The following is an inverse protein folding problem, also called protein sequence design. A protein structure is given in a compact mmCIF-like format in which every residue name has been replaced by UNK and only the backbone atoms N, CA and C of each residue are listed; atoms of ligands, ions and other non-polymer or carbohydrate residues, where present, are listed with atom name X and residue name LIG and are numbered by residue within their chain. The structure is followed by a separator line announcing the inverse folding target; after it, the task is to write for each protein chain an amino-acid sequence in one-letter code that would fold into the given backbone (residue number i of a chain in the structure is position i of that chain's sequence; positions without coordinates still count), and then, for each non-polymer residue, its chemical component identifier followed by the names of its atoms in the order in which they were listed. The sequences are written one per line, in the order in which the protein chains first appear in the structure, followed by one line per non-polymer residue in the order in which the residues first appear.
data_IF_186061549943
#
_entry.id   IF_186061549943
#
_cell.length_a   1.000
_cell.length_b   1.000
_cell.length_c   1.000
_cell.angle_alpha   90.00
_cell.angle_beta   90.00
_cell.angle_gamma   90.00
#
_symmetry.space_group_name_H-M   'P 1'
#
loop_
_entity.id
_entity.type
_entity.pdbx_description
1 polymer ?
#
# COMPACT_ATOMS: atom_id res chain seq x y z
N UNK A 1 12.78 26.33 -30.50
CA UNK A 1 12.33 26.40 -29.31
C UNK A 1 10.85 25.47 -29.90
N UNK A 2 10.80 24.29 -28.64
CA UNK A 2 9.76 23.54 -29.73
C UNK A 2 8.03 24.60 -29.06
N UNK A 3 7.07 24.54 -29.74
CA UNK A 3 6.11 25.42 -29.42
C UNK A 3 5.08 25.27 -28.52
N UNK A 4 4.69 25.59 -27.47
CA UNK A 4 3.70 24.90 -26.32
C UNK A 4 2.67 24.08 -27.04
N UNK A 5 1.80 24.42 -28.21
CA UNK A 5 1.13 23.83 -28.76
C UNK A 5 1.44 22.85 -29.66
N UNK A 6 2.72 22.52 -30.29
CA UNK A 6 3.11 20.48 -30.67
C UNK A 6 3.26 20.17 -28.92
N UNK A 7 4.23 20.39 -28.11
CA UNK A 7 4.09 19.88 -26.85
C UNK A 7 2.31 19.12 -26.39
N UNK A 8 1.85 20.07 -26.66
CA UNK A 8 0.35 19.65 -26.20
C UNK A 8 -0.13 19.16 -27.05
N UNK A 9 -0.48 18.57 -28.28
CA UNK A 9 -0.20 18.27 -29.64
C UNK A 9 0.10 16.23 -29.64
N UNK A 10 1.56 16.63 -29.13
CA UNK A 10 2.00 14.88 -28.74
C UNK A 10 1.50 14.48 -27.04
N UNK A 11 1.24 15.32 -26.20
CA UNK A 11 1.02 14.53 -25.29
C UNK A 11 -0.29 14.45 -25.29
N UNK A 12 -1.71 14.82 -25.83
CA UNK A 12 -2.92 14.17 -25.91
C UNK A 12 -3.05 13.40 -27.19
N UNK A 13 -2.26 12.54 -27.57
CA UNK A 13 -2.15 11.69 -27.66
C UNK A 13 -1.56 10.28 -27.21
N UNK A 14 -1.34 10.61 -25.94
CA UNK A 14 -0.88 9.66 -24.83
C UNK A 14 -1.96 9.27 -23.88
N UNK A 15 -1.98 8.21 -23.73
CA UNK A 15 -2.84 7.10 -22.68
C UNK A 15 -2.56 6.25 -22.00
N UNK A 16 -2.87 5.31 -20.77
CA UNK A 16 -2.62 4.45 -20.34
C UNK A 16 -2.49 3.07 -21.11
N UNK A 17 -3.20 3.28 -22.10
CA UNK A 17 -2.87 2.32 -23.69
C UNK A 17 -1.65 2.28 -24.62
N UNK A 18 -1.17 3.60 -24.32
CA UNK A 18 0.47 3.63 -25.07
C UNK A 18 1.25 2.73 -24.92
N UNK A 19 1.24 2.19 -23.65
CA UNK A 19 2.40 1.59 -23.22
C UNK A 19 1.93 -0.50 -23.46
N UNK A 20 3.56 -0.80 -23.81
CA UNK A 20 3.16 -2.00 -24.22
C UNK A 20 3.16 -3.05 -22.43
N UNK A 21 3.58 -2.35 -21.53
CA UNK A 21 3.24 -3.08 -20.49
C UNK A 21 2.85 -1.84 -18.88
N UNK A 22 2.77 -2.39 -17.57
CA UNK A 22 3.11 -1.43 -16.74
C UNK A 22 4.39 -0.40 -16.03
N UNK A 23 5.56 -1.23 -16.62
CA UNK A 23 6.10 -0.74 -16.58
C UNK A 23 6.60 0.38 -17.38
N UNK A 24 6.50 0.15 -18.62
CA UNK A 24 6.56 1.54 -19.46
C UNK A 24 5.88 2.34 -18.63
N UNK A 25 4.78 2.20 -18.34
CA UNK A 25 3.40 3.34 -18.20
C UNK A 25 4.12 4.00 -17.43
N UNK A 26 4.43 3.43 -16.31
CA UNK A 26 5.01 4.00 -14.89
C UNK A 26 6.11 4.74 -15.04
N UNK A 27 6.90 4.29 -16.10
CA UNK A 27 8.80 4.79 -16.13
C UNK A 27 7.93 6.39 -17.21
N UNK A 28 7.12 6.13 -17.81
CA UNK A 28 6.52 7.46 -18.69
C UNK A 28 5.89 8.33 -17.55
N UNK A 29 5.06 7.92 -16.93
CA UNK A 29 4.47 9.09 -15.69
C UNK A 29 5.45 9.88 -14.94
N UNK A 30 6.46 8.98 -14.65
CA UNK A 30 7.55 9.34 -13.58
C UNK A 30 8.20 10.42 -14.57
N UNK A 31 8.58 9.83 -16.14
CA UNK A 31 9.02 11.23 -17.16
C UNK A 31 7.82 12.22 -16.99
N UNK A 32 7.13 12.20 -17.11
CA UNK A 32 6.29 13.47 -17.42
C UNK A 32 5.93 14.52 -15.72
N UNK A 33 5.93 13.37 -14.79
CA UNK A 33 6.07 14.50 -13.75
C UNK A 33 7.21 15.17 -13.48
N UNK A 34 8.65 14.72 -13.81
CA UNK A 34 10.20 15.51 -14.00
C UNK A 34 9.67 16.63 -14.76
N UNK A 35 8.88 16.22 -16.13
CA UNK A 35 9.01 16.97 -17.47
C UNK A 35 8.33 18.22 -16.53
N UNK A 36 7.09 18.34 -15.56
CA UNK A 36 6.14 19.30 -15.18
C UNK A 36 7.10 19.77 -14.34
N UNK A 37 7.87 19.41 -13.04
CA UNK A 37 8.35 20.49 -12.71
C UNK A 37 9.90 21.25 -13.13
N UNK A 38 10.22 20.97 -14.19
CA UNK A 38 11.00 21.93 -15.10
C UNK A 38 10.20 22.75 -15.85
N UNK A 39 8.67 22.73 -15.74
CA UNK A 39 8.12 24.23 -16.70
C UNK A 39 7.04 25.20 -15.42
N UNK A 40 7.01 24.07 -13.99
CA UNK A 40 6.39 24.93 -12.69
C UNK A 40 7.45 26.08 -12.13
N UNK A 41 6.30 27.11 -12.07
CA UNK A 41 7.13 28.65 -11.35
C UNK A 41 7.22 27.93 -9.79
N UNK A 42 7.76 28.06 -9.25
CA UNK A 42 7.93 27.96 -7.67
C UNK A 42 6.94 28.01 -6.82
N UNK A 43 6.19 29.24 -7.41
CA UNK A 43 4.91 29.69 -7.07
C UNK A 43 3.33 28.29 -7.39
N UNK A 44 3.53 27.47 -8.65
CA UNK A 44 2.76 26.82 -9.20
C UNK A 44 2.95 25.19 -7.94
N UNK A 45 4.15 25.37 -7.16
CA UNK A 45 4.38 24.37 -6.91
C UNK A 45 3.75 24.77 -5.39
N UNK A 46 4.26 25.79 -5.03
CA UNK A 46 3.07 26.06 -3.39
C UNK A 46 1.73 26.15 -3.51
N UNK A 47 1.52 26.10 -5.00
CA UNK A 47 0.11 26.73 -5.35
C UNK A 47 -0.81 24.78 -4.95
N UNK A 48 -0.16 24.19 -5.91
CA UNK A 48 -0.87 22.60 -6.36
C UNK A 48 -0.47 21.80 -4.51
N UNK A 49 0.65 22.22 -3.80
CA UNK A 49 0.59 21.44 -2.13
C UNK A 49 -0.12 22.06 -1.34
N UNK A 50 -0.64 23.20 -0.82
CA UNK A 50 -1.39 23.87 -0.08
C UNK A 50 -2.87 24.09 0.01
N UNK A 51 -2.98 24.56 -1.70
CA UNK A 51 -4.69 24.67 -2.02
C UNK A 51 -5.23 23.11 -3.01
N UNK A 52 -4.41 23.12 -3.94
CA UNK A 52 -5.27 22.48 -5.04
C UNK A 52 -5.21 20.68 -4.57
N UNK A 53 -4.14 20.18 -3.50
CA UNK A 53 -4.44 19.36 -3.04
C UNK A 53 -5.23 18.51 -2.06
N UNK A 54 -5.06 19.74 -1.68
CA UNK A 54 -5.93 19.68 -0.23
C UNK A 54 -7.38 19.73 -0.54
N UNK A 55 -7.79 21.17 -1.52
CA UNK A 55 -9.45 20.98 -2.36
C UNK A 55 -9.26 19.40 -2.83
N UNK A 56 -8.57 19.37 -3.42
CA UNK A 56 -8.94 17.78 -4.17
C UNK A 56 -9.38 16.75 -3.70
N UNK A 57 -8.63 16.27 -2.23
CA UNK A 57 -9.17 15.21 -1.50
C UNK A 57 -10.61 15.65 -1.03
N UNK A 58 -10.64 16.80 -0.57
CA UNK A 58 -11.98 17.19 0.51
C UNK A 58 -13.05 17.33 -0.91
N UNK A 59 -13.14 17.82 -1.94
CA UNK A 59 -13.93 17.04 -3.17
C UNK A 59 -14.17 15.86 -3.47
N UNK A 60 -13.10 15.20 -3.60
CA UNK A 60 -13.30 13.55 -3.97
C UNK A 60 -14.21 12.81 -2.73
N UNK A 61 -13.52 13.13 -1.29
CA UNK A 61 -13.98 12.05 -0.45
C UNK A 61 -15.72 12.50 -0.08
N UNK A 62 -15.93 14.28 -0.62
CA UNK A 62 -17.69 14.57 -0.68
C UNK A 62 -18.33 13.41 -1.17
N UNK A 63 -17.52 13.86 -1.95
CA UNK A 63 -18.37 12.98 -3.62
C UNK A 63 -18.81 11.38 -3.40
N UNK A 64 -17.88 11.33 -2.92
CA UNK A 64 -17.91 9.15 -2.47
C UNK A 64 -18.73 9.44 -1.51
N UNK A 65 -18.90 10.18 -0.53
CA UNK A 65 -20.30 10.15 0.97
C UNK A 65 -20.97 10.35 -0.09
N UNK A 66 -21.23 11.22 -0.83
CA UNK A 66 -22.76 11.65 -1.52
C UNK A 66 -23.39 10.38 -2.23
N UNK A 67 -22.23 9.75 -2.16
CA UNK A 67 -22.53 8.64 -3.13
C UNK A 67 -22.74 8.96 -4.92
N UNK A 68 -21.87 9.86 -5.11
CA UNK A 68 -22.30 10.25 -6.29
C UNK A 68 -21.15 9.49 -7.21
N UNK A 69 -20.17 9.00 -7.09
CA UNK A 69 -19.50 8.08 -8.12
C UNK A 69 -20.15 6.46 -8.20
N UNK A 70 -21.21 5.99 -6.89
CA UNK A 70 -21.42 4.63 -7.01
C UNK A 70 -22.98 4.69 -7.86
N UNK A 71 -23.59 5.90 -7.37
CA UNK A 71 -24.94 5.80 -8.13
C UNK A 71 -24.77 5.99 -9.96
N UNK A 72 -23.78 7.07 -10.13
CA UNK A 72 -23.55 7.39 -11.38
C UNK A 72 -22.94 6.14 -12.06
N UNK A 73 -22.24 5.31 -11.66
CA UNK A 73 -22.24 4.13 -12.81
C UNK A 73 -23.35 3.01 -12.50
N UNK A 74 -24.37 3.34 -11.30
CA UNK A 74 -25.14 2.70 -11.11
C UNK A 74 -26.54 2.68 -11.85
N UNK A 75 -26.25 3.80 -13.21
CA UNK A 75 -27.24 4.10 -14.01
C UNK A 75 -26.30 4.15 -15.18
N UNK A 76 -25.28 3.51 -15.69
CA UNK A 76 -24.52 3.21 -16.76
C UNK A 76 -23.72 4.02 -16.49
N UNK A 77 -23.40 5.36 -16.29
CA UNK A 77 -22.07 5.83 -15.92
C UNK A 77 -22.07 6.65 -17.48
N UNK A 78 -22.89 6.99 -18.21
CA UNK A 78 -22.83 8.13 -19.33
C UNK A 78 -22.48 9.58 -18.98
N UNK A 79 -22.03 10.39 -19.48
CA UNK A 79 -22.01 11.79 -19.30
C UNK A 79 -23.48 12.51 -18.55
N UNK A 80 -22.88 13.28 -17.07
CA UNK A 80 -24.39 13.49 -16.51
C UNK A 80 -24.23 15.32 -16.32
N UNK A 81 -25.09 16.04 -16.17
CA UNK A 81 -25.18 17.42 -15.43
C UNK A 81 -25.32 17.29 -14.07
N UNK A 82 -24.72 18.29 -13.08
CA UNK A 82 -24.78 19.02 -11.82
C UNK A 82 -26.48 18.61 -11.29
N UNK A 83 -27.07 19.07 -12.15
CA UNK A 83 -28.37 18.83 -11.88
C UNK A 83 -29.30 17.12 -11.80
N UNK A 84 -28.82 16.31 -12.44
CA UNK A 84 -28.85 14.88 -12.55
C UNK A 84 -28.28 14.33 -11.60
N UNK A 85 -26.96 14.76 -11.37
CA UNK A 85 -26.12 13.85 -10.12
C UNK A 85 -26.88 14.60 -9.03
N UNK A 86 -27.78 15.98 -8.50
CA UNK A 86 -27.92 16.11 -7.50
C UNK A 86 -29.25 15.30 -7.31
N UNK A 87 -30.19 15.10 -7.93
CA UNK A 87 -31.37 14.49 -8.06
C UNK A 87 -30.77 12.99 -7.93
N UNK A 88 -29.65 12.48 -8.62
CA UNK A 88 -29.41 11.20 -7.85
C UNK A 88 -29.02 11.00 -6.73
N UNK A 89 -28.44 11.72 -6.35
CA UNK A 89 -27.44 11.83 -4.58
C UNK A 89 -28.44 12.45 -3.79
N UNK A 90 -29.47 13.24 -4.47
CA UNK A 90 -30.17 13.99 -2.68
C UNK A 90 -28.85 15.01 -2.39
N UNK A 91 -28.15 15.37 -2.37
CA UNK A 91 -27.15 16.65 -2.53
C UNK A 91 -27.52 17.48 -3.05
N UNK A 92 -27.29 19.16 -2.46
CA UNK A 92 -27.18 19.91 -3.37
C UNK A 92 -26.80 20.75 -4.32
N UNK A 93 -27.31 20.84 -5.35
CA UNK A 93 -26.44 21.03 -7.07
C UNK A 93 -25.58 21.97 -6.81
N UNK A 94 -25.81 23.54 -6.07
CA UNK A 94 -24.48 23.98 -6.00
C UNK A 94 -23.29 23.43 -5.19
N UNK A 95 -23.03 22.49 -4.42
CA UNK A 95 -22.06 21.92 -3.50
C UNK A 95 -21.97 21.19 -5.19
N UNK A 96 -22.60 19.96 -5.32
CA UNK A 96 -22.06 18.94 -6.21
C UNK A 96 -21.31 19.94 -7.73
N UNK A 97 -21.61 20.92 -7.98
CA UNK A 97 -21.05 21.78 -9.64
C UNK A 97 -19.93 22.42 -8.53
N UNK A 98 -19.63 22.96 -7.18
CA UNK A 98 -18.49 23.50 -6.74
C UNK A 98 -17.27 22.13 -6.51
N UNK A 99 -17.69 21.12 -6.25
CA UNK A 99 -16.64 20.16 -6.09
C UNK A 99 -16.52 19.37 -7.57
N UNK A 100 -17.98 19.03 -8.50
CA UNK A 100 -16.96 18.60 -9.66
C UNK A 100 -16.69 19.76 -10.53
N UNK A 101 -16.51 20.86 -10.17
CA UNK A 101 -15.27 22.11 -11.07
C UNK A 101 -14.16 21.48 -10.28
N UNK A 102 -14.34 21.43 -9.06
CA UNK A 102 -12.67 20.89 -8.27
C UNK A 102 -11.63 19.41 -8.97
N UNK A 103 -12.31 18.82 -9.52
CA UNK A 103 -11.84 17.62 -9.55
C UNK A 103 -11.83 17.26 -11.10
N UNK A 104 -12.29 18.37 -11.84
CA UNK A 104 -12.62 18.30 -13.65
C UNK A 104 -11.19 19.27 -14.05
N UNK A 105 -10.88 20.06 -13.18
CA UNK A 105 -9.97 21.28 -13.25
C UNK A 105 -8.53 20.36 -12.84
N UNK A 106 -8.53 19.01 -12.09
CA UNK A 106 -7.53 17.97 -12.10
C UNK A 106 -7.49 16.89 -12.79
N UNK A 107 -8.38 17.41 -14.16
CA UNK A 107 -8.66 15.98 -14.93
C UNK A 107 -8.96 14.51 -14.71
N UNK A 108 -9.81 14.41 -13.08
CA UNK A 108 -10.14 13.30 -12.45
C UNK A 108 -11.36 13.23 -13.36
N UNK A 109 -12.39 14.04 -13.79
CA UNK A 109 -13.65 13.70 -14.40
C UNK A 109 -13.39 14.73 -15.83
N UNK A 110 -14.38 14.31 -16.84
CA UNK A 110 -14.17 15.26 -17.55
C UNK A 110 -14.96 15.82 -18.17
N UNK A 111 -14.85 17.20 -18.66
CA UNK A 111 -16.16 18.31 -18.46
C UNK A 111 -16.42 18.35 -19.61
N UNK A 112 -17.76 18.06 -20.64
CA UNK A 112 -18.44 17.43 -21.81
C UNK A 112 -18.81 19.11 -22.39
N UNK A 113 -19.30 19.96 -21.41
CA UNK A 113 -20.46 20.66 -21.72
C UNK A 113 -20.73 21.74 -20.04
N UNK A 114 -20.72 23.02 -20.28
CA UNK A 114 -21.48 23.58 -19.05
C UNK A 114 -22.30 23.08 -17.76
N UNK A 115 -21.06 22.47 -16.63
CA UNK A 115 -21.98 21.90 -15.78
C UNK A 115 -22.61 20.43 -15.98
N UNK A 116 -21.49 19.70 -17.31
CA UNK A 116 -21.66 17.80 -17.47
C UNK A 116 -20.95 17.77 -17.75
N UNK A 117 -20.15 16.51 -16.86
CA UNK A 117 -19.19 15.78 -17.00
C UNK A 117 -19.12 14.15 -17.34
N UNK A 118 -18.28 14.23 -18.04
CA UNK A 118 -18.02 12.33 -17.87
C UNK A 118 -16.93 11.29 -16.79
N UNK A 119 -17.17 10.26 -16.61
CA UNK A 119 -16.37 9.72 -15.56
C UNK A 119 -14.66 9.38 -16.78
N UNK A 120 -14.09 9.32 -15.91
CA UNK A 120 -12.29 8.80 -16.37
C UNK A 120 -12.45 7.37 -15.99
N UNK A 121 -11.48 6.74 -16.26
CA UNK A 121 -11.00 5.25 -15.79
C UNK A 121 -10.96 5.21 -14.27
N UNK A 122 -10.34 6.72 -13.15
CA UNK A 122 -10.14 6.55 -12.04
C UNK A 122 -11.43 6.75 -12.00
N UNK A 123 -12.70 7.85 -12.08
CA UNK A 123 -14.00 7.93 -11.95
C UNK A 123 -14.63 6.66 -11.78
N UNK A 124 -14.68 5.46 -12.38
CA UNK A 124 -15.03 4.73 -12.89
C UNK A 124 -14.49 3.27 -11.76
N UNK A 125 -13.54 3.30 -11.36
CA UNK A 125 -12.70 2.38 -10.32
C UNK A 125 -13.03 3.05 -9.28
N UNK A 126 -13.64 3.91 -8.25
CA UNK A 126 -14.17 4.83 -7.13
C UNK A 126 -15.06 3.74 -7.21
N UNK A 127 -15.79 3.79 -8.20
CA UNK A 127 -17.22 3.12 -7.90
C UNK A 127 -16.98 1.15 -8.28
N UNK A 128 -16.19 1.18 -8.84
CA UNK A 128 -15.98 -0.87 -9.19
C UNK A 128 -15.51 -1.77 -8.17
N UNK A 129 -13.95 -0.48 -7.18
CA UNK A 129 -13.35 -1.15 -5.90
C UNK A 129 -13.40 -0.28 -4.82
N UNK A 130 -14.77 -0.92 -3.77
CA UNK A 130 -14.88 -0.24 -2.81
C UNK A 130 -13.63 -0.21 -1.81
N UNK A 131 -12.16 -0.84 -1.76
CA UNK A 131 -11.41 -1.28 -1.32
C UNK A 131 -10.65 0.16 -1.80
N UNK A 132 -10.38 0.81 -2.66
CA UNK A 132 -9.73 2.39 -3.52
C UNK A 132 -10.49 3.03 -3.41
N UNK A 133 -12.05 3.07 -2.81
CA UNK A 133 -12.74 4.21 -2.35
C UNK A 133 -12.31 4.26 -0.77
N UNK A 134 -12.08 3.21 -0.02
CA UNK A 134 -12.13 2.93 1.16
C UNK A 134 -11.18 4.12 1.48
N UNK A 135 -9.48 3.86 0.75
CA UNK A 135 -8.72 4.83 1.12
C UNK A 135 -8.90 6.52 1.58
N UNK A 136 -9.54 7.28 0.82
CA UNK A 136 -10.39 8.33 1.36
C UNK A 136 -11.51 8.27 2.46
N UNK A 137 -11.59 6.86 3.22
CA UNK A 137 -12.71 6.97 4.20
C UNK A 137 -11.58 7.36 5.62
N UNK A 138 -12.07 6.31 6.49
CA UNK A 138 -11.41 6.89 7.94
C UNK A 138 -9.78 6.40 7.69
N UNK A 139 -9.38 5.63 7.21
CA UNK A 139 -7.67 5.84 6.86
C UNK A 139 -7.15 6.71 6.18
N UNK A 140 -7.77 7.97 5.30
CA UNK A 140 -7.10 9.04 5.12
C UNK A 140 -7.67 10.08 6.34
N UNK A 141 -8.52 10.26 6.78
CA UNK A 141 -9.62 10.82 7.83
C UNK A 141 -8.62 10.66 9.17
N UNK A 142 -8.39 9.45 9.20
CA UNK A 142 -7.63 8.94 10.75
C UNK A 142 -6.50 8.95 10.87
N UNK A 143 -5.10 8.77 9.39
CA UNK A 143 -4.05 8.37 9.54
C UNK A 143 -3.06 8.97 8.95
N UNK A 144 -3.85 9.30 7.43
CA UNK A 144 -2.90 9.87 6.23
C UNK A 144 -2.56 11.44 6.26
N UNK A 145 -4.12 11.97 6.51
CA UNK A 145 -4.22 13.91 6.61
C UNK A 145 -3.39 14.42 8.45
N UNK A 146 -4.29 13.95 9.04
CA UNK A 146 -3.62 14.32 10.32
C UNK A 146 -2.15 14.16 10.51
N UNK A 147 -1.79 12.54 10.14
CA UNK A 147 -0.46 12.60 10.45
C UNK A 147 0.60 13.88 9.60
N UNK A 148 0.13 13.73 8.51
CA UNK A 148 1.48 14.84 7.68
C UNK A 148 1.02 16.16 8.46
N UNK A 149 0.04 16.74 8.22
CA UNK A 149 -0.47 18.16 9.55
C UNK A 149 0.65 18.34 10.36
N UNK A 150 0.50 16.89 11.40
CA UNK A 150 1.02 17.26 13.10
C UNK A 150 2.66 17.01 12.94
N UNK A 151 3.33 16.07 11.98
CA UNK A 151 4.76 15.84 11.70
C UNK A 151 5.72 17.08 11.88
N UNK A 152 5.66 17.60 11.37
CA UNK A 152 6.38 19.28 11.65
C UNK A 152 6.45 19.62 13.02
N UNK A 153 5.36 20.06 13.48
CA UNK A 153 5.19 20.12 15.11
C UNK A 153 5.88 19.09 15.84
N UNK A 154 5.66 17.92 15.98
CA UNK A 154 6.08 16.95 16.47
C UNK A 154 7.49 16.54 16.44
N UNK A 155 8.56 16.70 15.29
CA UNK A 155 9.60 16.80 15.07
C UNK A 155 10.75 17.92 15.52
N UNK A 156 9.79 19.07 15.12
CA UNK A 156 10.21 20.12 16.23
C UNK A 156 10.02 20.01 17.77
N UNK A 157 9.27 19.64 18.21
CA UNK A 157 9.41 19.23 19.89
C UNK A 157 10.13 18.62 20.32
N UNK A 158 10.53 17.28 19.42
CA UNK A 158 11.51 16.60 19.39
C UNK A 158 13.25 17.18 19.50
N UNK A 159 13.27 18.42 18.87
CA UNK A 159 14.53 18.66 18.44
C UNK A 159 14.98 18.48 17.03
N UNK A 160 14.08 18.13 16.00
CA UNK A 160 14.28 17.49 14.74
C UNK A 160 15.22 16.08 14.84
N UNK A 161 15.17 15.09 15.69
CA UNK A 161 15.07 14.15 15.93
C UNK A 161 13.78 12.56 15.63
N UNK A 162 14.28 11.82 14.62
CA UNK A 162 13.44 10.56 14.35
C UNK A 162 13.06 10.32 15.88
N UNK A 163 12.05 9.71 15.78
CA UNK A 163 11.04 8.88 16.76
C UNK A 163 12.25 7.51 16.58
N UNK A 164 12.11 7.03 17.73
CA UNK A 164 12.72 5.40 17.82
C UNK A 164 11.80 4.69 18.89
N UNK A 165 11.15 4.94 19.63
CA UNK A 165 9.78 3.99 19.99
C UNK A 165 8.61 4.06 19.32
N UNK A 166 8.41 2.78 19.01
CA UNK A 166 6.71 2.68 18.64
C UNK A 166 5.33 3.68 19.38
N UNK A 167 5.96 3.70 20.75
CA UNK A 167 5.11 4.15 21.73
C UNK A 167 5.03 5.43 22.21
N UNK A 168 5.97 5.89 21.45
CA UNK A 168 6.37 7.60 21.28
C UNK A 168 6.65 8.38 19.45
N UNK A 169 5.82 8.03 19.01
CA UNK A 169 6.04 8.48 17.69
C UNK A 169 5.02 9.72 17.04
N UNK A 170 4.96 10.29 16.14
CA UNK A 170 3.73 11.42 15.96
C UNK A 170 2.13 10.82 16.02
N UNK A 171 1.86 9.74 15.72
CA UNK A 171 0.98 8.94 16.35
C UNK A 171 0.37 9.24 16.95
N UNK A 172 1.14 9.15 18.51
CA UNK A 172 0.91 9.58 19.87
C UNK A 172 0.35 10.76 20.10
N UNK A 173 1.19 11.65 19.66
CA UNK A 173 1.52 13.14 19.42
C UNK A 173 -0.10 14.03 19.13
N UNK A 174 -0.33 13.39 17.49
CA UNK A 174 -1.82 14.68 17.37
C UNK A 174 -2.58 13.92 17.98
N UNK A 175 -2.94 12.54 17.86
CA UNK A 175 -4.32 11.93 18.43
C UNK A 175 -4.52 11.97 20.02
N UNK A 176 -3.27 12.46 20.83
CA UNK A 176 -3.56 12.56 22.32
C UNK A 176 -3.86 11.25 23.06
N UNK A 177 -2.92 10.45 22.87
CA UNK A 177 -3.05 9.20 23.12
C UNK A 177 -1.92 8.26 23.69
N UNK A 178 -1.87 7.10 24.46
CA UNK A 178 -0.66 6.71 24.35
C UNK A 178 -0.47 5.47 23.77
N UNK A 179 -1.90 4.66 23.19
CA UNK A 179 -1.89 3.82 22.29
C UNK A 179 -0.72 3.76 21.14
N UNK A 180 -0.40 2.62 20.78
CA UNK A 180 -0.16 2.60 19.13
C UNK A 180 -1.07 2.23 18.15
N UNK A 181 -0.62 2.38 16.66
CA UNK A 181 -1.36 2.67 15.77
C UNK A 181 -2.55 1.19 15.78
N UNK A 182 -1.65 0.44 15.94
CA UNK A 182 -2.38 -0.76 16.64
C UNK A 182 -3.31 -1.33 17.36
N UNK A 183 -2.90 -0.62 18.36
CA UNK A 183 -4.05 -0.83 19.65
C UNK A 183 -5.23 0.05 19.30
N UNK A 184 -4.68 0.78 18.74
CA UNK A 184 -6.06 1.93 17.91
C UNK A 184 -6.55 1.30 16.98
N UNK A 185 -6.05 0.32 16.03
CA UNK A 185 -7.03 -0.37 15.46
C UNK A 185 -7.79 -1.51 15.54
N UNK A 186 -7.07 -2.10 17.23
CA UNK A 186 -8.30 -3.06 17.68
C UNK A 186 -9.29 -2.34 18.53
N UNK A 187 -9.25 -1.40 18.43
CA UNK A 187 -10.60 -0.94 19.37
C UNK A 187 -11.76 -0.08 18.19
N UNK A 188 -10.77 0.31 17.50
CA UNK A 188 -11.96 0.87 16.52
C UNK A 188 -11.85 -0.09 15.19
N UNK A 189 -13.50 -0.72 15.05
CA UNK A 189 -13.32 -1.51 13.93
C UNK A 189 -13.40 -0.94 12.85
N UNK A 190 -14.00 0.15 12.28
CA UNK A 190 -14.08 1.03 11.24
C UNK A 190 -13.02 1.69 10.60
N UNK A 191 -11.95 1.77 11.49
CA UNK A 191 -10.74 2.12 11.58
C UNK A 191 -10.02 1.10 11.10
N UNK A 192 -10.10 0.09 11.68
CA UNK A 192 -9.65 -1.49 10.83
C UNK A 192 -9.75 -1.88 9.57
N UNK A 193 -11.08 -1.69 9.29
CA UNK A 193 -11.77 -1.94 7.68
C UNK A 193 -11.22 -1.31 6.55
N UNK A 194 -10.82 0.12 6.97
CA UNK A 194 -10.43 1.23 6.07
C UNK A 194 -8.73 1.18 5.81
N UNK A 195 -8.41 0.75 7.18
CA UNK A 195 -6.96 0.58 7.07
C UNK A 195 -6.55 -1.06 5.94
N UNK A 196 -7.30 -2.15 6.06
CA UNK A 196 -7.22 -3.10 5.54
C UNK A 196 -7.59 -3.03 4.75
N UNK A 197 -8.69 -2.39 4.36
CA UNK A 197 -8.74 -1.50 2.44
C UNK A 197 -7.58 -0.91 1.82
N UNK A 198 -7.31 0.00 2.38
CA UNK A 198 -6.13 0.52 1.97
C UNK A 198 -4.48 -0.08 1.38
N UNK A 199 -4.60 -1.33 2.31
CA UNK A 199 -3.33 -2.29 2.49
C UNK A 199 -3.88 -3.33 1.33
N UNK A 200 -5.01 -3.58 0.55
CA UNK A 200 -5.33 -4.00 -0.42
C UNK A 200 -5.24 -3.66 -1.50
N UNK A 201 -5.26 -2.15 -1.59
CA UNK A 201 -5.19 -1.50 -2.24
C UNK A 201 -3.67 -1.68 -2.97
N UNK A 202 -2.64 -1.20 -2.06
CA UNK A 202 -1.52 -1.36 -1.95
C UNK A 202 -1.07 -2.62 -2.67
N UNK A 203 -0.86 -3.50 -2.07
CA UNK A 203 -0.92 -5.13 -2.57
C UNK A 203 -1.17 -5.07 -4.25
N UNK A 204 -2.64 -4.25 -4.46
CA UNK A 204 -3.27 -4.50 -6.11
C UNK A 204 -2.79 -3.76 -7.12
N UNK A 205 -2.68 -2.33 -6.57
CA UNK A 205 -1.70 -1.69 -7.45
C UNK A 205 -0.68 -1.26 -7.28
N UNK A 206 0.15 -1.82 -6.33
CA UNK A 206 1.41 -0.95 -6.98
C UNK A 206 2.62 -2.16 -6.78
N UNK A 207 1.97 -3.67 -6.12
CA UNK A 207 3.15 -4.58 -6.48
C UNK A 207 2.77 -5.78 -7.38
N UNK A 208 3.85 -6.20 -7.76
CA UNK A 208 3.76 -7.75 -8.46
C UNK A 208 3.35 -8.36 -7.37
N UNK A 209 2.95 -9.67 -7.87
CA UNK A 209 2.63 -10.83 -7.06
C UNK A 209 3.68 -11.40 -6.52
N UNK A 210 4.19 -12.03 -5.09
CA UNK A 210 5.51 -12.71 -5.13
C UNK A 210 5.53 -14.08 -6.12
N UNK A 211 4.88 -14.55 -6.41
CA UNK A 211 4.77 -15.43 -6.84
C UNK A 211 5.02 -15.79 -8.88
N UNK A 212 4.77 -14.28 -9.08
CA UNK A 212 5.61 -13.74 -10.06
C UNK A 212 6.88 -13.25 -10.83
N UNK A 213 7.60 -12.80 -9.34
CA UNK A 213 8.53 -12.81 -8.51
C UNK A 213 9.63 -13.67 -7.86
N UNK A 214 9.35 -14.37 -7.54
CA UNK A 214 10.16 -15.66 -6.65
C UNK A 214 9.86 -17.00 -7.64
N UNK A 215 10.86 -17.78 -7.96
CA UNK A 215 10.26 -19.06 -8.66
C UNK A 215 9.41 -20.28 -7.99
N UNK A 216 8.26 -20.00 -7.38
CA UNK A 216 7.38 -20.59 -6.66
C UNK A 216 7.49 -22.31 -6.91
N UNK A 217 7.83 -22.69 -8.32
CA UNK A 217 7.87 -24.20 -8.75
C UNK A 217 9.10 -24.67 -7.85
N UNK A 218 10.05 -24.26 -7.22
CA UNK A 218 11.10 -24.38 -6.56
C UNK A 218 10.34 -24.45 -5.25
N UNK A 219 9.74 -24.43 -4.13
CA UNK A 219 8.80 -24.42 -3.68
C UNK A 219 7.99 -26.01 -3.49
N UNK A 220 7.34 -25.84 -4.16
CA UNK A 220 6.43 -27.03 -4.74
C UNK A 220 7.57 -27.95 -5.21
N UNK A 221 8.37 -27.88 -5.78
CA UNK A 221 9.43 -29.39 -5.77
C UNK A 221 9.98 -29.80 -4.83
N UNK A 222 10.04 -29.16 -3.81
CA UNK A 222 10.84 -29.33 -2.36
C UNK A 222 10.01 -29.53 -1.34
N UNK A 223 8.05 -29.88 -1.72
CA UNK A 223 7.46 -30.24 -0.40
C UNK A 223 7.73 -31.47 0.26
N UNK A 224 7.62 -31.19 1.32
CA UNK A 224 7.42 -32.71 2.62
C UNK A 224 6.19 -32.19 2.93
N UNK A 225 5.61 -33.79 2.59
CA UNK A 225 4.50 -33.70 3.23
C UNK A 225 3.63 -33.64 4.61
N UNK A 226 4.96 -34.11 5.64
CA UNK A 226 4.87 -33.49 7.44
C UNK A 226 4.89 -32.15 7.64
N UNK A 227 5.27 -31.27 6.63
CA UNK A 227 5.91 -30.09 7.10
C UNK A 227 4.45 -28.78 5.91
N UNK A 228 4.42 -27.50 7.28
CA UNK A 228 4.07 -26.50 5.69
C UNK A 228 4.93 -26.37 4.96
N UNK A 229 4.20 -25.82 4.12
CA UNK A 229 4.93 -25.20 2.54
C UNK A 229 4.87 -24.11 2.62
N UNK A 230 4.25 -23.53 2.97
CA UNK A 230 4.31 -21.54 3.37
C UNK A 230 3.58 -21.38 4.51
N UNK A 231 4.15 -20.79 5.48
CA UNK A 231 3.41 -19.96 6.77
C UNK A 231 4.28 -18.27 6.40
N UNK A 232 2.52 -18.22 5.98
CA UNK A 232 2.16 -16.60 5.87
C UNK A 232 2.33 -15.87 6.68
N UNK A 233 3.48 -14.89 7.66
CA UNK A 233 3.06 -14.45 8.92
C UNK A 233 3.30 -12.77 9.12
N UNK A 234 2.05 -12.54 9.91
CA UNK A 234 1.28 -10.89 9.16
C UNK A 234 0.30 -11.16 7.98
N UNK A 235 0.28 -12.32 7.60
CA UNK A 235 -0.58 -11.86 6.11
C UNK A 235 -1.95 -11.32 6.12
N UNK A 236 -2.60 -11.27 7.42
CA UNK A 236 -3.95 -10.37 7.52
C UNK A 236 -5.11 -11.22 6.80
N UNK A 237 -5.49 -10.54 5.69
CA UNK A 237 -6.32 -11.71 5.26
C UNK A 237 -6.03 -12.99 4.25
N UNK A 238 -4.81 -12.90 4.08
CA UNK A 238 -4.17 -14.30 3.31
C UNK A 238 -4.45 -14.33 1.80
N UNK A 239 -4.54 -12.76 1.33
CA UNK A 239 -4.32 -12.72 -0.29
C UNK A 239 -3.02 -12.99 -0.48
N UNK A 240 -1.49 -13.27 -0.15
CA UNK A 240 -0.54 -13.74 -0.72
C UNK A 240 -0.70 -14.71 -1.09
N UNK A 241 -1.56 -15.90 -0.04
CA UNK A 241 -1.65 -17.03 0.06
C UNK A 241 -2.83 -17.88 -1.21
N UNK A 242 -3.26 -16.89 -1.33
CA UNK A 242 -4.41 -17.04 -2.63
C UNK A 242 -4.39 -16.86 -3.99
N UNK A 243 -2.88 -16.14 -4.15
CA UNK A 243 -2.11 -15.85 -5.37
C UNK A 243 -1.15 -17.21 -5.35
N UNK A 244 -0.62 -17.25 -4.37
CA UNK A 244 0.16 -18.75 -4.19
C UNK A 244 -0.56 -19.50 -4.39
N UNK A 245 -1.97 -20.35 -3.83
CA UNK A 245 -2.89 -21.30 -4.90
C UNK A 245 -2.95 -21.10 -5.93
N UNK A 246 -3.77 -20.07 -6.35
CA UNK A 246 -4.05 -19.83 -7.80
C UNK A 246 -2.63 -20.08 -9.01
N UNK A 247 -1.63 -20.23 -8.44
CA UNK A 247 -0.32 -20.76 -9.48
C UNK A 247 0.19 -21.87 -9.17
N UNK A 248 -0.19 -22.58 -8.04
CA UNK A 248 -0.39 -24.01 -7.71
C UNK A 248 -1.53 -24.70 -7.42
N UNK A 249 -2.26 -25.53 -8.14
CA UNK A 249 -3.98 -25.42 -8.09
C UNK A 249 -3.62 -26.82 -7.06
N UNK A 250 -2.52 -27.74 -7.11
CA UNK A 250 -2.51 -28.97 -6.98
C UNK A 250 -1.48 -29.56 -5.77
N UNK A 251 -1.52 -28.22 -4.92
CA UNK A 251 -0.85 -28.21 -3.60
C UNK A 251 -1.61 -29.08 -2.45
N UNK A 252 -1.05 -29.91 -1.49
CA UNK A 252 -2.34 -30.47 -0.41
C UNK A 252 -3.15 -29.47 0.50
N UNK A 253 -4.34 -30.15 1.04
CA UNK A 253 -5.19 -28.98 1.25
C UNK A 253 -4.05 -28.85 2.63
N UNK A 254 -4.45 -28.00 3.21
CA UNK A 254 -3.69 -27.24 5.02
C UNK A 254 -2.07 -27.28 4.47
N UNK A 255 -1.87 -27.01 3.83
CA UNK A 255 0.02 -27.11 3.61
C UNK A 255 0.27 -25.21 3.71
N UNK A 256 -0.95 -24.60 3.31
CA UNK A 256 -1.02 -23.64 3.61
C UNK A 256 -0.98 -22.65 4.72
N UNK A 257 -0.07 -21.95 5.95
CA UNK A 257 -0.52 -21.58 7.06
C UNK A 257 -0.67 -20.45 7.19
N UNK A 258 -2.06 -19.00 7.59
CA UNK A 258 -2.07 -18.09 7.58
C UNK A 258 -2.00 -18.14 8.80
N UNK A 259 -0.92 -16.82 9.30
CA UNK A 259 -0.86 -16.13 10.80
C UNK A 259 -0.96 -14.69 10.97
N UNK A 260 -1.76 -14.43 12.19
CA UNK A 260 -1.81 -13.13 12.31
C UNK A 260 -2.41 -13.09 13.74
N UNK A 261 -2.59 -11.74 13.76
CA UNK A 261 -3.35 -11.67 15.66
C UNK A 261 -4.85 -12.29 15.58
N UNK A 262 -5.46 -12.51 17.07
CA UNK A 262 -6.42 -13.23 17.30
C UNK A 262 -7.36 -12.79 16.36
N UNK A 263 -8.02 -11.19 17.13
CA UNK A 263 -8.82 -10.71 16.59
C UNK A 263 -8.50 -10.65 14.72
N UNK A 264 -7.66 -10.85 13.83
CA UNK A 264 -7.48 -10.86 12.63
C UNK A 264 -7.77 -11.80 11.93
N UNK A 265 -7.43 -12.66 12.53
CA UNK A 265 -7.79 -14.09 11.75
C UNK A 265 -8.95 -15.04 12.26
N UNK A 266 -9.67 -14.64 13.03
CA UNK A 266 -10.73 -14.71 13.77
C UNK A 266 -11.83 -15.39 12.78
N UNK A 267 -12.21 -14.29 11.86
CA UNK A 267 -13.14 -14.00 11.40
C UNK A 267 -12.95 -14.25 9.31
N UNK A 268 -11.56 -14.46 9.01
CA UNK A 268 -11.39 -14.45 8.44
C UNK A 268 -11.59 -15.85 7.23
N UNK A 269 -12.17 -15.44 5.94
CA UNK A 269 -12.62 -16.42 4.90
C UNK A 269 -11.57 -16.98 4.00
N UNK A 270 -10.92 -17.99 3.87
CA UNK A 270 -9.89 -18.33 3.31
C UNK A 270 -9.99 -19.83 2.00
N UNK A 271 -9.68 -19.95 1.59
CA UNK A 271 -9.49 -21.49 0.73
C UNK A 271 -9.47 -22.38 1.44
N UNK A 272 -9.99 -23.96 1.47
CA UNK A 272 -9.50 -24.84 2.21
C UNK A 272 -7.83 -25.23 2.50
N UNK A 273 -7.21 -24.93 1.32
CA UNK A 273 -5.87 -25.26 1.32
C UNK A 273 -5.22 -24.43 2.55
N UNK A 274 -5.74 -23.24 3.23
CA UNK A 274 -4.98 -22.37 3.92
C UNK A 274 -5.72 -22.70 5.35
N UNK A 275 -5.04 -23.04 6.78
CA UNK A 275 -5.13 -22.87 7.79
C UNK A 275 -4.84 -21.26 8.24
N UNK A 276 -6.21 -20.91 8.93
CA UNK A 276 -5.87 -19.35 9.70
C UNK A 276 -5.72 -20.08 11.07
N UNK A 277 -3.97 -19.14 11.67
CA UNK A 277 -3.52 -19.85 12.83
C UNK A 277 -3.22 -18.12 13.92
N UNK A 278 -3.61 -18.45 14.79
CA UNK A 278 -3.67 -17.36 15.79
C UNK A 278 -2.40 -16.86 16.51
N UNK A 279 -1.33 -16.25 15.81
CA UNK A 279 -0.01 -15.92 16.47
C UNK A 279 0.59 -14.31 16.34
N UNK A 280 1.27 -14.21 17.24
CA UNK A 280 1.90 -12.84 17.71
C UNK A 280 3.71 -12.89 17.66
N UNK A 281 4.45 -12.46 16.39
CA UNK A 281 5.60 -12.68 16.06
C UNK A 281 6.41 -12.31 16.82
N UNK A 282 6.13 -11.62 18.08
CA UNK A 282 7.13 -11.34 19.17
C UNK A 282 7.33 -12.86 20.22
N UNK A 283 6.43 -13.95 19.84
CA UNK A 283 6.47 -15.03 20.41
C UNK A 283 7.35 -15.86 19.74
N UNK A 284 7.43 -17.13 20.07
CA UNK A 284 8.59 -18.01 19.09
C UNK A 284 7.65 -18.89 18.33
N UNK A 285 8.14 -18.81 16.86
CA UNK A 285 7.43 -19.51 16.27
C UNK A 285 6.45 -20.97 16.14
N UNK A 286 5.45 -21.37 16.14
CA UNK A 286 5.31 -22.38 16.86
C UNK A 286 4.94 -23.52 15.03
N UNK A 287 5.40 -23.05 14.41
CA UNK A 287 5.49 -24.13 13.34
C UNK A 287 6.66 -23.82 12.72
N UNK A 288 7.59 -25.32 12.80
CA UNK A 288 8.62 -25.41 13.14
C UNK A 288 9.10 -26.14 11.55
N UNK A 289 10.09 -26.04 10.65
CA UNK A 289 10.80 -26.70 9.84
C UNK A 289 9.92 -26.54 8.32
N UNK A 290 8.89 -25.33 8.06
CA UNK A 290 8.63 -24.85 7.33
C UNK A 290 9.22 -24.56 6.13
N UNK A 291 8.96 -25.18 4.84
CA UNK A 291 9.70 -24.94 3.49
C UNK A 291 9.45 -23.39 3.47
N UNK A 292 8.66 -22.87 3.08
CA UNK A 292 8.94 -20.72 3.22
C UNK A 292 8.05 -20.43 4.65
N UNK A 293 8.57 -19.63 5.35
CA UNK A 293 8.20 -18.91 6.25
C UNK A 293 7.95 -17.22 5.02
N UNK A 294 6.60 -16.58 5.03
CA UNK A 294 6.60 -15.32 4.27
C UNK A 294 6.39 -14.50 5.31
N UNK A 295 6.88 -12.82 4.74
CA UNK A 295 6.63 -11.84 5.70
C UNK A 295 6.42 -10.84 4.62
N UNK A 296 5.21 -10.02 4.49
CA UNK A 296 4.92 -9.15 3.46
C UNK A 296 4.55 -7.94 4.00
N UNK A 297 5.06 -6.53 3.97
CA UNK A 297 5.08 -5.34 4.49
C UNK A 297 4.82 -5.63 5.81
N UNK A 298 5.65 -6.09 6.36
CA UNK A 298 5.62 -6.72 7.86
C UNK A 298 6.34 -5.90 8.56
N UNK A 299 7.95 -6.27 8.15
CA UNK A 299 9.00 -6.00 9.13
C UNK A 299 9.42 -4.12 9.21
N UNK A 300 8.93 -3.57 7.70
CA UNK A 300 8.61 -1.94 7.59
C UNK A 300 8.35 -0.82 8.98
N UNK A 301 7.18 -1.86 9.61
CA UNK A 301 6.57 -1.61 10.44
C UNK A 301 7.41 -1.36 12.06
N UNK A 302 8.06 -1.85 11.78
CA UNK A 302 9.14 -2.21 13.07
C UNK A 302 10.47 -1.08 13.34
N UNK A 303 10.68 -1.02 14.84
CA UNK A 303 12.45 -0.98 14.43
C UNK A 303 13.84 -1.83 14.31
N UNK A 304 14.64 -1.44 14.12
CA UNK A 304 15.62 -2.62 13.60
C UNK A 304 15.73 -3.61 15.00
N UNK A 305 15.29 -3.44 16.54
CA UNK A 305 16.05 -3.98 17.20
C UNK A 305 14.73 -5.05 16.98
N UNK A 306 13.36 -4.25 17.04
CA UNK A 306 12.17 -5.53 17.23
C UNK A 306 12.47 -6.01 16.14
N UNK A 307 12.45 -5.21 14.84
CA UNK A 307 12.45 -6.72 13.40
C UNK A 307 13.73 -7.29 13.98
N UNK A 308 14.87 -7.38 14.29
CA UNK A 308 15.85 -8.61 14.52
C UNK A 308 15.11 -9.87 15.42
N UNK A 309 14.24 -9.12 16.31
CA UNK A 309 13.77 -10.07 17.35
C UNK A 309 12.63 -11.43 17.16
N UNK A 310 11.39 -10.43 15.73
CA UNK A 310 10.95 -11.13 14.97
C UNK A 310 11.63 -12.13 14.41
N UNK A 311 12.80 -11.53 13.53
CA UNK A 311 13.31 -12.54 12.62
C UNK A 311 13.99 -13.57 13.27
N UNK A 312 14.46 -13.28 14.73
CA UNK A 312 15.01 -14.55 15.55
C UNK A 312 13.94 -15.28 15.99
N UNK A 313 13.03 -15.15 16.10
CA UNK A 313 11.73 -16.26 16.47
C UNK A 313 11.29 -17.14 15.27
N UNK A 314 11.54 -16.26 14.19
CA UNK A 314 11.59 -17.33 12.78
C UNK A 314 12.30 -18.10 12.60
N UNK A 315 13.71 -17.30 12.48
CA UNK A 315 14.94 -18.28 12.48
C UNK A 315 14.91 -19.60 13.59
N UNK A 316 14.49 -19.28 14.69
CA UNK A 316 14.43 -20.69 15.25
C UNK A 316 13.45 -21.91 14.86
N UNK A 317 13.05 -21.58 14.44
CA UNK A 317 11.38 -22.61 13.68
C UNK A 317 12.00 -23.12 12.35
N UNK A 318 13.38 -22.73 11.89
CA UNK A 318 13.63 -23.06 10.39
C UNK A 318 14.81 -23.87 10.27
N UNK A 319 14.83 -25.02 9.27
CA UNK A 319 15.18 -25.97 9.18
C UNK A 319 16.43 -25.83 8.20
N UNK A 320 17.69 -26.00 8.21
CA UNK A 320 18.86 -25.41 7.67
C UNK A 320 19.04 -26.38 6.60
N UNK A 321 19.66 -26.06 5.58
CA UNK A 321 19.09 -26.58 4.27
C UNK A 321 18.03 -26.63 3.94
N UNK A 322 16.90 -26.59 4.29
CA UNK A 322 15.36 -26.96 3.77
C UNK A 322 14.57 -25.19 3.71
N UNK A 323 14.72 -24.72 5.03
CA UNK A 323 13.65 -23.70 5.00
C UNK A 323 14.57 -22.10 4.78
N UNK A 324 13.17 -21.71 3.90
CA UNK A 324 13.36 -20.32 3.52
C UNK A 324 12.68 -19.48 4.16
N UNK A 325 13.07 -18.05 4.32
CA UNK A 325 12.57 -16.80 4.72
C UNK A 325 12.37 -15.56 3.55
N UNK A 326 11.26 -15.56 2.83
CA UNK A 326 10.96 -14.62 2.08
C UNK A 326 10.27 -13.30 2.44
N UNK A 327 11.40 -12.35 2.73
CA UNK A 327 10.88 -10.96 3.17
C UNK A 327 10.35 -9.82 2.08
N UNK A 328 8.88 -9.71 1.38
CA UNK A 328 8.54 -8.81 0.53
C UNK A 328 8.08 -7.26 0.68
N UNK A 329 9.59 -6.52 1.12
CA UNK A 329 9.15 -5.15 1.50
C UNK A 329 9.74 -4.80 0.35
N UNK A 330 9.61 -3.09 0.76
CA UNK A 330 10.14 -2.05 -0.28
C UNK A 330 11.36 -1.95 0.06
N UNK A 331 12.42 -2.00 -1.29
CA UNK A 331 14.05 -1.57 -1.41
C UNK A 331 14.02 0.33 -1.20
N UNK A 332 15.04 0.96 -0.51
CA UNK A 332 14.89 2.28 -0.73
C UNK A 332 16.55 2.60 -1.47
N UNK A 333 16.07 2.85 -2.63
CA UNK A 333 17.53 3.22 -3.68
C UNK A 333 18.01 4.12 -2.92
N UNK A 334 19.68 4.06 -2.74
CA UNK A 334 20.74 5.21 -1.92
C UNK A 334 20.68 6.09 -2.99
N UNK A 335 20.31 5.87 -4.24
CA UNK A 335 20.74 7.61 -5.10
C UNK A 335 18.99 7.46 -6.05
N UNK A 336 18.55 9.13 -6.65
CA UNK A 336 17.26 9.10 -6.65
C UNK A 336 15.97 8.37 -6.42
N UNK A 337 15.84 8.05 -4.88
CA UNK A 337 14.46 7.30 -4.31
C UNK A 337 13.56 7.69 -5.74
N UNK A 338 12.22 7.15 -5.42
CA UNK A 338 11.07 7.69 -5.99
C UNK A 338 10.44 7.80 -4.84
N UNK A 339 9.44 9.32 -4.85
CA UNK A 339 8.61 9.62 -4.39
C UNK A 339 7.69 8.62 -3.26
N UNK A 340 7.09 7.59 -4.19
CA UNK A 340 6.53 6.64 -3.55
C UNK A 340 6.97 6.13 -2.49
N UNK A 341 8.12 5.45 -2.35
CA UNK A 341 9.35 5.06 -1.61
C UNK A 341 8.95 5.82 -0.68
N UNK A 342 9.24 7.02 -0.66
CA UNK A 342 9.92 7.66 0.53
C UNK A 342 8.79 8.16 0.95
N UNK A 343 7.32 8.18 0.81
CA UNK A 343 6.58 9.03 1.33
C UNK A 343 5.87 7.55 2.27
N UNK A 344 6.44 6.36 1.77
CA UNK A 344 6.38 4.63 3.04
C UNK A 344 7.08 5.10 4.22
N UNK A 345 8.51 5.83 3.74
CA UNK A 345 9.38 5.58 4.93
C UNK A 345 9.48 6.92 5.45
N UNK A 346 8.35 8.73 5.58
CA UNK A 346 8.23 8.89 6.41
C UNK A 346 6.61 8.42 7.15
N UNK A 347 5.68 7.89 6.38
CA UNK A 347 5.06 7.37 7.48
C UNK A 347 4.90 6.66 8.34
N UNK A 348 6.14 5.14 7.99
CA UNK A 348 6.59 4.49 8.81
C UNK A 348 7.33 4.94 9.90
N UNK A 349 8.54 6.11 9.71
CA UNK A 349 9.04 6.81 10.90
C UNK A 349 7.64 7.77 11.47
N UNK A 350 6.95 8.47 11.38
CA UNK A 350 5.81 9.07 11.53
C UNK A 350 4.54 8.19 12.93
N UNK A 351 4.16 7.22 12.16
CA UNK A 351 3.31 6.15 12.64
C UNK A 351 3.81 4.92 14.23
N UNK A 352 4.63 4.34 13.58
CA UNK A 352 5.77 3.50 13.83
C UNK A 352 6.54 3.48 14.47
N UNK A 353 7.48 4.67 14.48
CA UNK A 353 8.94 4.86 14.62
C UNK A 353 9.81 4.10 13.84
N UNK A 354 9.38 3.58 12.94
CA UNK A 354 10.25 2.28 11.71
C UNK A 354 10.48 3.15 10.63
N UNK A 355 11.16 2.61 9.66
CA UNK A 355 11.65 2.99 8.75
C UNK A 355 11.80 1.54 7.61
N UNK A 356 11.32 2.19 6.31
CA UNK A 356 11.96 1.77 4.92
C UNK A 356 13.16 1.43 5.25
N UNK A 357 13.87 0.91 4.47
CA UNK A 357 15.17 0.07 4.42
C UNK A 357 15.91 0.20 3.33
N UNK A 358 17.13 0.58 3.32
CA UNK A 358 18.13 -0.34 2.17
C UNK A 358 18.57 -1.37 1.97
N UNK A 359 18.90 -2.26 0.83
CA UNK A 359 19.97 -3.31 0.99
C UNK A 359 20.85 -3.53 2.05
N UNK A 360 21.86 -2.28 2.14
CA UNK A 360 22.48 -2.77 3.70
C UNK A 360 22.17 -2.81 4.76
N UNK A 361 20.39 -2.33 5.03
CA UNK A 361 20.28 -2.04 6.35
C UNK A 361 19.78 -3.63 6.38
N UNK A 362 19.17 -4.09 5.75
CA UNK A 362 18.44 -4.93 5.47
C UNK A 362 19.34 -6.45 5.70
N UNK A 363 20.22 -6.07 5.16
CA UNK A 363 21.36 -7.43 5.10
C UNK A 363 22.41 -6.88 7.04
N UNK A 364 22.19 -5.65 7.50
CA UNK A 364 22.34 -5.97 8.82
C UNK A 364 21.30 -6.24 9.75
N UNK A 365 20.50 -5.75 9.35
CA UNK A 365 19.08 -6.84 10.13
C UNK A 365 19.05 -8.08 9.89
N UNK A 366 19.11 -8.44 8.94
CA UNK A 366 19.01 -9.80 8.74
C UNK A 366 19.85 -10.63 9.31
N UNK A 367 21.37 -10.46 9.02
CA UNK A 367 22.58 -11.03 9.79
C UNK A 367 22.69 -10.85 11.08
N UNK A 368 21.95 -10.13 11.85
CA UNK A 368 22.15 -9.50 12.98
C UNK A 368 20.85 -10.77 14.06
N UNK A 369 20.23 -11.35 12.95
CA UNK A 369 19.07 -12.40 13.47
C UNK A 369 19.97 -13.67 12.92
N UNK A 370 21.06 -14.14 13.01
CA UNK A 370 21.55 -15.46 12.73
C UNK A 370 21.57 -15.71 11.37
N UNK A 371 20.79 -15.38 10.69
CA UNK A 371 20.26 -15.18 8.32
C UNK A 371 21.61 -14.86 7.71
N UNK A 372 21.15 -15.23 6.46
CA UNK A 372 22.44 -14.73 5.34
C UNK A 372 20.67 -14.28 4.38
N UNK A 373 21.74 -13.22 4.17
CA UNK A 373 20.62 -13.05 2.08
C UNK A 373 21.39 -14.05 1.33
N UNK A 374 20.64 -15.08 0.33
CA UNK A 374 20.58 -15.51 -0.48
C UNK A 374 21.05 -15.73 -2.02
N UNK A 375 19.44 -14.21 -2.11
CA UNK A 375 19.70 -13.50 -3.17
C UNK A 375 17.90 -12.32 -3.27
N UNK A 376 18.48 -11.43 -3.88
CA UNK A 376 16.97 -10.17 -3.79
C UNK A 376 16.34 -10.30 -5.12
N UNK A 377 15.52 -10.23 -5.37
CA UNK A 377 14.44 -10.78 -6.84
C UNK A 377 13.79 -9.59 -7.06
N UNK A 378 14.48 -8.46 -7.45
CA UNK A 378 13.90 -7.42 -8.01
C UNK A 378 13.37 -7.68 -9.20
N UNK A 379 11.57 -7.35 -9.01
CA UNK A 379 11.11 -7.56 -10.55
C UNK A 379 11.27 -6.55 -11.34
N UNK A 380 11.58 -5.96 -12.30
CA UNK A 380 12.00 -4.60 -12.90
C UNK A 380 10.90 -3.41 -13.17
N UNK A 381 9.51 -3.92 -12.20
CA UNK A 381 7.97 -3.11 -12.36
C UNK A 381 7.87 -2.26 -11.03
N UNK A 382 8.31 -3.08 -9.87
CA UNK A 382 7.91 -3.17 -8.57
C UNK A 382 8.77 -1.66 -7.70
N UNK A 383 8.16 -1.46 -7.09
CA UNK A 383 9.16 -0.67 -5.89
C UNK A 383 9.56 -1.81 -4.33
N UNK A 384 9.20 -2.93 -4.56
CA UNK A 384 9.61 -3.91 -3.67
C UNK A 384 10.11 -4.77 -4.09
N UNK A 385 10.58 -5.85 -3.29
CA UNK A 385 11.38 -7.27 -4.13
C UNK A 385 11.18 -8.06 -3.02
N UNK A 386 11.55 -9.01 -3.10
CA UNK A 386 11.65 -10.25 -2.44
C UNK A 386 13.14 -10.54 -2.12
N UNK A 387 13.51 -10.52 -0.94
CA UNK A 387 14.72 -10.82 -0.16
C UNK A 387 14.72 -12.27 0.22
N UNK A 388 15.24 -13.06 -0.30
CA UNK A 388 14.99 -14.37 0.26
C UNK A 388 16.21 -15.16 0.90
N UNK A 389 16.11 -15.15 1.98
CA UNK A 389 17.07 -15.70 3.25
C UNK A 389 16.99 -16.92 4.00
N UNK A 390 18.26 -17.22 4.58
CA UNK A 390 18.23 -18.54 4.97
C UNK A 390 19.42 -18.64 6.40
N UNK A 391 18.94 -19.71 7.21
CA UNK A 391 19.91 -19.81 7.92
C UNK A 391 21.54 -19.69 7.70
N UNK A 392 22.49 -18.79 8.78
CA UNK A 392 24.10 -18.66 8.10
C UNK A 392 24.23 -19.59 8.78
#
# INVERSE_FOLDING_TARGET
MASADKLIADLQEISGSSFANEAERVRARDALFEALRKVQSPWDIVWDHNWVNGATNASVKTLIDAGVFTKWAGCGGSPKTCAELSELTGADELLIKRMMRQISGQHLVIETAEDTFAPTPWAKALAADPALSAVYGEFYAQLNSPMFKSLPYFLKKRGFKSPSDVNDCNWQYWKGTSNNLFADLSTNPAMANDFHAAMQCHSKYNLTPWPEVYPTSTVVSALKPDRALVVDIGGSKGHDLEKFRLCHPDIPDGSLILQDLPDVVKDVQVDPAISAQAYDFFTPQPVKGARIYFMHNVLHDWPDDSAITILKNVASAMEKGYSKLLIHESLISRVNPLARVTVSDITMMACLAAKERTEIEWGEVIRNSGLRIVRIWRPPQSVESVIEVELD
#
